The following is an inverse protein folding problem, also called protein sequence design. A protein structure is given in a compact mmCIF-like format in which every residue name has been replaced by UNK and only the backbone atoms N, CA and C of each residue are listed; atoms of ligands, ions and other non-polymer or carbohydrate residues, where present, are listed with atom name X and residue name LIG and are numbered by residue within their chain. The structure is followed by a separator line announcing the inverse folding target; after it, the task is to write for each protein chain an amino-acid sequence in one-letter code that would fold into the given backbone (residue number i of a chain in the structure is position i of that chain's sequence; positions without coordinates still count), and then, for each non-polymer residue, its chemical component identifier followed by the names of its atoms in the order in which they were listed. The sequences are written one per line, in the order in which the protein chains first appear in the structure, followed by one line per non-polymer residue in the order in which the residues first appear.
data_IF_262491408737
#
_entry.id   IF_262491408737
#
_cell.length_a   1.000
_cell.length_b   1.000
_cell.length_c   1.000
_cell.angle_alpha   90.00
_cell.angle_beta   90.00
_cell.angle_gamma   90.00
#
_symmetry.space_group_name_H-M   'P 1'
#
loop_
_entity.id
_entity.type
_entity.pdbx_description
1 polymer ?
#
# COMPACT_ATOMS: atom_id res chain seq x y z
N UNK A 1 0.97 24.22 -2.07
CA UNK A 1 -0.09 22.88 -1.34
C UNK A 1 0.94 21.81 -1.68
N UNK A 2 0.76 21.28 -0.58
CA UNK A 2 1.97 20.03 -0.56
C UNK A 2 1.33 19.58 1.41
N UNK A 3 1.59 18.13 1.16
CA UNK A 3 1.35 18.03 2.47
C UNK A 3 2.85 18.10 3.64
N UNK A 4 2.22 18.53 4.69
CA UNK A 4 3.90 18.74 5.55
C UNK A 4 4.71 17.53 5.73
N UNK A 5 4.44 15.99 5.47
CA UNK A 5 4.79 14.83 5.58
C UNK A 5 5.88 15.10 4.65
N UNK A 6 7.36 15.85 5.00
CA UNK A 6 8.35 15.22 4.63
C UNK A 6 9.35 14.16 4.83
N UNK A 7 9.97 13.46 4.00
CA UNK A 7 10.93 12.54 4.79
C UNK A 7 12.31 12.81 5.75
N UNK A 8 11.82 12.94 6.98
CA UNK A 8 13.12 13.68 8.36
C UNK A 8 14.38 12.53 7.98
N UNK A 9 15.39 13.47 7.09
CA UNK A 9 17.06 12.97 6.99
C UNK A 9 17.05 11.90 5.98
N UNK A 10 17.54 11.07 6.42
CA UNK A 10 17.90 9.73 5.45
C UNK A 10 16.92 8.71 5.77
N UNK A 11 15.88 8.63 5.98
CA UNK A 11 14.62 7.53 6.27
C UNK A 11 14.01 6.84 5.15
N UNK A 12 14.65 5.72 4.85
CA UNK A 12 13.35 5.16 3.53
C UNK A 12 12.29 5.79 3.23
N UNK A 13 11.83 6.12 2.42
CA UNK A 13 10.53 6.38 1.95
C UNK A 13 9.53 5.33 1.71
N UNK A 14 8.15 6.03 2.66
CA UNK A 14 7.46 5.25 2.94
C UNK A 14 6.41 4.94 1.86
N UNK A 15 4.81 4.13 2.06
CA UNK A 15 3.57 3.97 1.22
C UNK A 15 3.64 5.23 0.55
N UNK A 16 3.20 6.43 1.21
CA UNK A 16 2.59 8.10 0.66
C UNK A 16 3.70 8.54 -0.16
N UNK A 17 4.98 8.19 -0.02
CA UNK A 17 5.85 9.14 -0.40
C UNK A 17 5.52 9.20 -1.92
N UNK A 18 5.84 10.21 -2.33
CA UNK A 18 5.55 10.91 -3.63
C UNK A 18 5.65 10.07 -5.04
N UNK A 19 6.78 9.22 -5.11
CA UNK A 19 7.24 8.33 -5.60
C UNK A 19 8.15 7.49 -5.33
N UNK A 20 7.42 6.18 -6.32
CA UNK A 20 8.77 5.05 -5.36
C UNK A 20 9.66 4.83 -6.43
N UNK A 21 10.48 4.68 -5.20
CA UNK A 21 11.99 4.56 -5.50
C UNK A 21 12.45 3.38 -5.10
N UNK A 22 14.06 2.61 -5.37
CA UNK A 22 14.70 1.71 -5.00
C UNK A 22 14.80 1.72 -3.24
N UNK A 23 15.11 3.12 -2.60
CA UNK A 23 15.09 3.79 -1.51
C UNK A 23 13.47 3.54 -0.58
N UNK A 24 12.36 2.89 -1.37
CA UNK A 24 11.22 3.25 -1.20
C UNK A 24 10.80 1.72 -0.04
N UNK A 25 10.10 1.85 0.98
CA UNK A 25 9.88 0.83 1.75
C UNK A 25 8.13 0.64 1.43
N UNK A 26 7.31 0.53 0.21
CA UNK A 26 5.85 0.35 0.01
C UNK A 26 4.96 -0.45 0.75
N UNK A 27 5.42 -1.05 1.89
CA UNK A 27 4.65 -1.77 2.79
C UNK A 27 3.88 -1.64 4.09
N UNK A 28 5.01 0.19 4.60
CA UNK A 28 5.17 0.54 5.89
C UNK A 28 4.69 1.88 5.87
N UNK A 29 3.38 2.42 6.72
CA UNK A 29 3.10 3.61 6.73
C UNK A 29 3.40 4.49 7.11
N UNK A 30 4.30 5.84 7.24
CA UNK A 30 4.89 6.86 7.88
C UNK A 30 3.74 7.49 8.97
N UNK A 31 4.82 8.02 10.34
CA UNK A 31 3.92 8.43 11.44
C UNK A 31 3.42 9.61 10.92
N UNK A 32 3.67 10.52 9.82
CA UNK A 32 2.92 11.73 9.18
C UNK A 32 1.39 11.20 8.70
N UNK A 33 1.70 10.07 7.67
CA UNK A 33 0.15 9.30 7.52
C UNK A 33 -0.77 8.80 8.38
N UNK A 34 -0.13 8.07 9.34
CA UNK A 34 -0.51 7.82 10.46
C UNK A 34 -1.62 8.67 11.36
N UNK A 35 -0.58 9.54 11.79
CA UNK A 35 -1.57 10.80 12.30
C UNK A 35 -2.57 11.78 11.40
N UNK A 36 -2.50 11.55 10.00
CA UNK A 36 -3.34 12.38 9.10
C UNK A 36 -4.71 11.15 9.16
N UNK A 37 -4.63 10.44 9.14
CA UNK A 37 -5.89 9.31 8.62
C UNK A 37 -6.42 9.37 10.36
N UNK A 38 -5.81 8.99 11.34
CA UNK A 38 -6.43 9.23 12.93
C UNK A 38 -6.82 10.48 13.03
N UNK A 39 -6.45 11.60 12.57
CA UNK A 39 -7.56 13.12 12.65
C UNK A 39 -8.09 12.85 11.61
N UNK A 40 -8.49 12.54 10.57
CA UNK A 40 -9.50 12.01 9.46
C UNK A 40 -10.85 11.50 10.08
N UNK A 41 -10.70 10.68 10.62
CA UNK A 41 -11.69 10.06 11.55
C UNK A 41 -11.99 10.30 12.42
N UNK A 42 -11.13 10.72 13.39
CA UNK A 42 -11.69 11.12 14.84
C UNK A 42 -12.48 12.72 14.53
N UNK A 43 -12.74 12.93 13.49
CA UNK A 43 -12.95 14.21 13.23
C UNK A 43 -14.66 13.77 12.29
N UNK A 44 -14.82 12.58 12.62
CA UNK A 44 -16.14 11.90 11.85
C UNK A 44 -16.28 11.82 10.12
N UNK A 45 -15.34 12.39 9.77
CA UNK A 45 -15.54 12.05 8.37
C UNK A 45 -15.32 10.62 7.71
N UNK A 46 -14.84 9.19 8.71
CA UNK A 46 -15.55 8.10 8.41
C UNK A 46 -16.43 7.71 9.14
N UNK A 47 -17.38 8.29 9.35
CA UNK A 47 -18.49 7.97 9.62
C UNK A 47 -19.27 6.57 8.84
N UNK A 48 -19.49 7.14 7.24
CA UNK A 48 -19.35 5.55 6.31
C UNK A 48 -18.98 3.99 6.39
N UNK A 49 -17.38 3.92 7.13
CA UNK A 49 -17.13 3.49 7.23
C UNK A 49 -17.29 1.99 8.65
N UNK A 50 -18.33 2.50 9.61
CA UNK A 50 -18.89 1.79 10.55
C UNK A 50 -19.69 0.39 10.39
N UNK A 51 -20.17 0.49 9.13
CA UNK A 51 -21.27 -1.09 8.92
C UNK A 51 -20.31 -1.93 8.39
N UNK A 52 -20.52 -2.80 8.79
CA UNK A 52 -20.14 -3.60 8.21
C UNK A 52 -20.47 -3.93 6.90
N UNK A 53 -19.86 -4.97 5.89
CA UNK A 53 -20.82 -5.07 4.56
C UNK A 53 -21.79 -6.52 4.85
N UNK A 54 -22.52 -6.18 4.33
CA UNK A 54 -23.72 -7.33 4.47
C UNK A 54 -23.60 -8.64 4.00
N UNK A 55 -22.53 -8.63 2.81
CA UNK A 55 -21.77 -10.32 2.30
C UNK A 55 -20.64 -9.79 2.28
N UNK A 56 -19.21 -10.59 1.96
CA UNK A 56 -18.30 -10.89 1.41
C UNK A 56 -17.89 -11.50 0.26
N UNK A 57 -18.58 -11.56 -1.13
CA UNK A 57 -17.96 -12.18 -1.79
C UNK A 57 -16.62 -12.74 -2.43
N UNK A 58 -15.66 -11.71 -1.46
CA UNK A 58 -14.19 -11.80 -2.19
C UNK A 58 -13.78 -12.69 -0.55
N UNK A 59 -12.79 -14.03 -1.31
CA UNK A 59 -12.02 -14.36 -0.61
C UNK A 59 -10.37 -14.17 -0.30
N UNK A 60 -10.51 -13.59 0.09
CA UNK A 60 -8.59 -13.37 0.43
C UNK A 60 -8.04 -14.27 0.54
N UNK A 61 -7.14 -14.35 -0.76
CA UNK A 61 -5.89 -15.64 -0.85
C UNK A 61 -4.89 -15.63 0.73
N UNK A 62 -5.10 -17.05 1.41
CA UNK A 62 -4.39 -16.99 2.07
C UNK A 62 -3.08 -17.49 1.98
N UNK A 63 -2.38 -17.30 1.06
CA UNK A 63 -1.05 -17.80 0.09
C UNK A 63 0.03 -16.65 -0.10
N UNK A 64 0.99 -16.46 0.07
CA UNK A 64 1.60 -15.08 0.05
C UNK A 64 1.96 -15.43 -1.78
N UNK A 65 1.95 -14.30 -2.29
CA UNK A 65 1.76 -14.18 -3.63
C UNK A 65 3.05 -14.34 -4.56
N UNK A 66 4.38 -14.58 -3.74
CA UNK A 66 5.28 -15.61 -4.08
C UNK A 66 5.50 -17.00 -3.82
N UNK A 67 4.09 -17.76 -3.91
CA UNK A 67 4.37 -19.08 -3.34
C UNK A 67 2.99 -19.40 -4.68
N UNK A 68 2.23 -18.21 -4.85
CA UNK A 68 0.77 -18.73 -5.59
C UNK A 68 1.36 -17.85 -7.12
N UNK A 69 2.58 -17.28 -7.34
CA UNK A 69 3.32 -17.05 -8.30
C UNK A 69 4.35 -17.02 -8.79
N UNK A 70 5.14 -17.92 -9.14
CA UNK A 70 6.65 -18.21 -9.50
C UNK A 70 7.53 -16.63 -9.76
N UNK A 71 8.88 -16.59 -10.67
CA UNK A 71 9.31 -15.47 -10.87
C UNK A 71 9.21 -15.44 -11.96
N UNK A 72 8.78 -16.57 -12.98
CA UNK A 72 8.32 -16.50 -14.59
C UNK A 72 7.02 -15.84 -14.45
N UNK A 73 5.66 -15.93 -13.67
CA UNK A 73 4.67 -15.43 -13.91
C UNK A 73 5.00 -14.21 -13.39
N UNK A 74 5.91 -13.92 -12.49
CA UNK A 74 5.56 -12.55 -11.85
C UNK A 74 6.62 -11.16 -12.86
N UNK A 75 7.70 -11.83 -13.75
CA UNK A 75 8.22 -11.33 -14.84
C UNK A 75 7.23 -11.06 -16.50
N UNK A 76 6.04 -12.05 -16.06
CA UNK A 76 5.09 -11.59 -17.47
C UNK A 76 3.91 -10.85 -16.88
N UNK A 77 3.88 -10.60 -15.76
CA UNK A 77 2.44 -9.33 -15.19
C UNK A 77 3.67 -8.23 -15.66
N UNK A 78 4.68 -7.60 -15.19
CA UNK A 78 5.65 -6.53 -15.31
C UNK A 78 5.67 -6.41 -16.49
N UNK A 79 6.44 -7.66 -17.56
CA UNK A 79 7.35 -7.27 -18.82
C UNK A 79 6.26 -7.79 -19.87
N UNK A 80 5.41 -8.53 -19.59
CA UNK A 80 4.82 -9.20 -20.86
C UNK A 80 4.57 -10.37 -20.97
N UNK A 81 3.83 -11.22 -21.67
CA UNK A 81 3.75 -12.43 -21.85
C UNK A 81 5.15 -13.25 -22.56
N UNK A 82 5.77 -12.50 -22.39
CA UNK A 82 7.16 -13.36 -23.10
C UNK A 82 8.10 -13.46 -22.56
N UNK A 83 7.83 -12.44 -21.43
CA UNK A 83 9.06 -12.59 -20.29
C UNK A 83 9.37 -13.37 -19.47
N UNK A 84 10.24 -13.67 -19.17
CA UNK A 84 10.69 -15.07 -17.77
C UNK A 84 12.56 -14.47 -17.53
N UNK A 85 12.16 -14.94 -16.16
CA UNK A 85 13.58 -14.66 -15.22
C UNK A 85 15.10 -15.12 -15.77
#
# INVERSE_FOLDING_TARGET
VGNSCGARGQDPAKLMAAHITMKTNPFVWSSCSRDYITSFLDSGLGLCLNNRPPRQDFVYPTVAPGQAYDADEQCRFQHGVKSRQ
#
